data_IF_183622898546
#
_entry.id   IF_183622898546
#
_cell.length_a   1.000
_cell.length_b   1.000
_cell.length_c   1.000
_cell.angle_alpha   90.00
_cell.angle_beta   90.00
_cell.angle_gamma   90.00
#
_symmetry.space_group_name_H-M   'P 1'
#
loop_
_entity.id
_entity.type
_entity.pdbx_description
1 polymer ?
#
# COMPACT_ATOMS: atom_id res chain seq x y z
N UNK A 1 9.83 -16.95 -31.08
CA UNK A 1 9.68 -15.36 -30.76
C UNK A 1 8.99 -15.05 -29.86
N UNK A 2 9.84 -15.22 -27.88
CA UNK A 2 8.53 -14.11 -27.13
C UNK A 2 8.54 -12.65 -27.10
N UNK A 3 6.96 -12.75 -27.54
CA UNK A 3 6.52 -10.94 -27.28
C UNK A 3 6.81 -10.67 -26.35
N UNK A 4 7.91 -9.50 -26.44
CA UNK A 4 8.55 -8.21 -25.55
C UNK A 4 7.29 -7.25 -25.16
N UNK A 5 5.98 -7.50 -25.79
CA UNK A 5 5.23 -6.34 -26.20
C UNK A 5 4.46 -6.38 -24.83
N UNK A 6 4.57 -7.52 -24.13
CA UNK A 6 3.23 -7.97 -22.85
C UNK A 6 4.59 -6.94 -21.33
N UNK A 7 4.15 -5.52 -21.28
CA UNK A 7 4.37 -5.05 -20.63
C UNK A 7 3.56 -5.83 -18.81
N UNK A 8 4.85 -5.73 -18.04
CA UNK A 8 4.53 -6.82 -16.84
C UNK A 8 3.37 -5.85 -15.93
N UNK A 9 2.38 -5.75 -16.49
CA UNK A 9 1.20 -5.35 -15.82
C UNK A 9 0.88 -6.16 -14.86
N UNK A 10 1.15 -5.48 -13.30
CA UNK A 10 0.82 -6.38 -12.41
C UNK A 10 2.51 -6.69 -11.33
N UNK A 11 3.49 -6.15 -11.83
CA UNK A 11 4.76 -6.32 -11.43
C UNK A 11 4.92 -5.65 -9.87
N UNK A 12 4.10 -4.58 -9.94
CA UNK A 12 3.58 -4.31 -8.17
C UNK A 12 3.32 -5.06 -7.09
N UNK A 13 3.77 -4.82 -5.80
CA UNK A 13 2.79 -5.75 -4.72
C UNK A 13 1.38 -5.73 -4.86
N UNK A 14 0.93 -6.43 -4.24
CA UNK A 14 -0.63 -6.32 -4.09
C UNK A 14 -0.99 -5.76 -2.74
N UNK A 15 -1.99 -5.50 -2.71
CA UNK A 15 -2.45 -4.41 -1.27
C UNK A 15 -3.15 -6.05 -0.55
N UNK A 16 -2.68 -5.68 1.23
CA UNK A 16 -3.82 -6.67 2.03
C UNK A 16 -5.45 -6.19 2.22
N UNK A 17 -5.58 -7.26 2.47
CA UNK A 17 -6.94 -7.20 3.67
C UNK A 17 -6.97 -6.84 4.73
N UNK A 18 -7.86 -6.31 5.38
CA UNK A 18 -8.20 -6.19 6.83
C UNK A 18 -9.71 -6.35 7.25
N UNK A 19 -10.20 -6.88 7.99
CA UNK A 19 -11.80 -6.76 8.07
C UNK A 19 -11.66 -7.12 10.02
N UNK A 20 -13.30 -6.16 10.65
CA UNK A 20 -13.22 -6.63 11.75
C UNK A 20 -15.15 -6.22 11.96
N UNK A 21 -15.43 -6.20 13.09
CA UNK A 21 -16.81 -5.49 13.38
C UNK A 21 -16.76 -4.60 14.56
N UNK A 22 -17.31 -3.57 14.77
CA UNK A 22 -17.31 -2.68 15.30
C UNK A 22 -18.35 -2.16 15.94
N UNK A 23 -18.82 -1.95 17.62
CA UNK A 23 -20.23 -1.53 18.53
C UNK A 23 -19.98 -0.43 18.28
N UNK A 24 -20.82 0.39 17.90
CA UNK A 24 -20.75 1.92 17.89
C UNK A 24 -22.08 2.90 18.95
N UNK A 25 -21.59 2.85 20.11
CA UNK A 25 -22.53 3.31 21.32
C UNK A 25 -23.21 4.24 21.39
N UNK A 26 -22.79 5.65 21.19
CA UNK A 26 -22.34 6.81 20.69
C UNK A 26 -22.52 7.48 19.33
N UNK A 27 -22.72 8.63 19.08
CA UNK A 27 -22.48 9.52 17.99
C UNK A 27 -21.09 9.42 17.79
N UNK A 28 -20.63 8.90 16.52
CA UNK A 28 -19.19 8.43 16.38
C UNK A 28 -18.90 9.12 14.50
N UNK A 29 -17.92 10.10 14.47
CA UNK A 29 -18.00 10.26 12.92
C UNK A 29 -16.66 9.66 12.55
N UNK A 30 -16.39 9.11 11.54
CA UNK A 30 -15.70 8.50 11.03
C UNK A 30 -14.91 8.78 9.32
N UNK A 31 -14.04 8.98 9.18
CA UNK A 31 -13.07 9.14 8.16
C UNK A 31 -12.30 8.10 7.54
N UNK A 32 -13.00 7.99 6.48
CA UNK A 32 -12.63 6.90 5.00
C UNK A 32 -11.62 7.65 4.08
N UNK A 33 -10.43 7.19 4.13
CA UNK A 33 -8.83 7.35 3.15
C UNK A 33 -9.45 6.32 2.26
N UNK A 34 -9.75 6.47 0.64
CA UNK A 34 -9.43 5.73 -0.18
C UNK A 34 -8.38 5.38 -0.99
N UNK A 35 -7.25 4.18 -0.50
CA UNK A 35 -5.51 4.32 -1.16
C UNK A 35 -5.72 4.07 -2.57
N UNK A 36 -5.32 5.02 -3.82
CA UNK A 36 -4.89 4.80 -4.66
C UNK A 36 -3.28 3.40 -4.91
N UNK A 37 -3.53 2.88 -6.40
CA UNK A 37 -2.67 2.32 -7.30
C UNK A 37 -1.60 3.30 -7.17
N UNK A 38 -0.44 3.09 -7.51
CA UNK A 38 0.93 3.80 -7.79
C UNK A 38 0.98 3.77 -9.12
N UNK A 39 1.79 4.57 -10.11
CA UNK A 39 2.12 4.79 -11.48
C UNK A 39 3.04 3.13 -11.76
N UNK A 40 2.11 2.75 -12.47
CA UNK A 40 3.10 2.08 -12.83
C UNK A 40 4.45 2.35 -14.38
N UNK A 41 5.61 1.57 -14.41
CA UNK A 41 6.65 2.31 -14.80
C UNK A 41 6.42 3.07 -16.39
N UNK A 42 6.17 4.26 -16.71
CA UNK A 42 6.05 4.77 -18.08
C UNK A 42 6.39 4.04 -19.58
N UNK A 43 7.75 3.55 -19.40
CA UNK A 43 9.17 2.96 -20.04
C UNK A 43 9.92 2.38 -19.38
N UNK A 44 10.44 0.63 -20.15
CA UNK A 44 11.32 0.53 -19.83
C UNK A 44 12.87 0.55 -20.60
N UNK A 45 12.51 1.34 -21.46
CA UNK A 45 13.45 1.51 -22.85
C UNK A 45 13.13 2.94 -23.37
N UNK A 46 12.78 3.56 -23.06
CA UNK A 46 12.52 5.40 -23.56
C UNK A 46 12.03 6.18 -22.44
N UNK A 47 12.58 7.73 -22.86
CA UNK A 47 12.77 8.86 -22.24
C UNK A 47 11.54 9.53 -21.55
N UNK A 48 11.68 8.77 -20.42
CA UNK A 48 10.71 8.90 -19.18
C UNK A 48 11.88 10.36 -18.34
N UNK A 49 11.50 11.20 -18.40
CA UNK A 49 11.93 12.42 -17.20
C UNK A 49 11.31 12.83 -16.45
N UNK A 50 9.89 11.77 -15.76
CA UNK A 50 8.83 11.95 -14.84
C UNK A 50 8.70 10.90 -13.80
N UNK A 51 9.31 10.74 -12.86
CA UNK A 51 9.64 10.11 -11.65
C UNK A 51 7.77 9.38 -11.54
N UNK A 52 7.58 8.27 -11.73
CA UNK A 52 6.07 7.46 -11.38
C UNK A 52 5.73 7.59 -9.99
N UNK A 53 4.59 8.27 -10.25
CA UNK A 53 3.64 8.84 -8.85
C UNK A 53 3.31 7.59 -8.31
N UNK A 54 3.64 7.79 -6.67
CA UNK A 54 3.39 6.61 -5.72
C UNK A 54 1.55 7.13 -5.41
N UNK A 55 0.97 5.96 -5.16
CA UNK A 55 -0.73 5.71 -5.17
C UNK A 55 -0.98 7.13 -4.18
N UNK A 56 -2.16 7.57 -4.07
CA UNK A 56 -3.25 8.31 -3.46
C UNK A 56 -2.61 7.78 -1.93
N UNK A 57 -2.54 8.68 -0.89
CA UNK A 57 -2.47 8.44 0.68
C UNK A 57 -1.18 7.49 0.98
N UNK A 58 -0.33 8.47 0.50
CA UNK A 58 1.07 7.91 0.87
C UNK A 58 1.70 7.16 0.59
N UNK A 59 1.47 6.30 -0.68
CA UNK A 59 2.74 5.84 -1.80
C UNK A 59 3.51 6.83 -2.01
N UNK A 60 4.99 5.44 -1.65
CA UNK A 60 6.40 6.39 -1.95
C UNK A 60 6.29 6.43 -4.24
N UNK A 61 7.05 7.46 -4.05
CA UNK A 61 6.92 7.56 -6.27
C UNK A 61 8.22 6.65 -6.40
N UNK A 62 8.47 5.83 -7.73
CA UNK A 62 9.22 5.30 -8.25
C UNK A 62 10.86 6.07 -7.86
N UNK A 63 11.57 5.25 -8.09
CA UNK A 63 13.73 6.34 -7.91
C UNK A 63 13.08 6.48 -9.53
N UNK A 64 14.73 7.61 -9.94
CA UNK A 64 14.90 7.59 -11.10
C UNK A 64 16.30 7.14 -11.89
N UNK A 65 17.17 6.43 -13.07
CA UNK A 65 18.04 5.97 -13.17
C UNK A 65 18.19 7.35 -14.16
N UNK A 66 19.14 7.71 -13.57
CA UNK A 66 19.78 8.89 -14.11
C UNK A 66 21.34 8.42 -14.37
N UNK A 67 21.78 7.62 -14.41
CA UNK A 67 22.84 7.55 -15.13
C UNK A 67 22.91 7.82 -17.10
N UNK A 68 21.60 7.45 -17.45
CA UNK A 68 20.88 7.53 -18.65
C UNK A 68 20.42 8.55 -18.90
N UNK A 69 21.04 10.19 -18.88
CA UNK A 69 20.64 11.28 -19.19
C UNK A 69 19.96 12.07 -20.20
N UNK A 70 19.78 10.99 -21.45
CA UNK A 70 19.02 11.28 -22.38
C UNK A 70 17.90 10.39 -22.23
N UNK A 71 17.59 9.51 -21.52
CA UNK A 71 16.80 8.45 -21.40
C UNK A 71 16.44 7.91 -20.19
N UNK A 72 15.84 8.41 -19.06
CA UNK A 72 16.17 7.58 -17.57
C UNK A 72 14.99 7.26 -17.66
N UNK A 73 15.19 5.75 -17.22
CA UNK A 73 14.15 4.88 -16.44
C UNK A 73 13.98 5.07 -15.00
N UNK A 74 12.56 4.94 -15.09
CA UNK A 74 11.62 4.91 -13.76
C UNK A 74 11.05 3.67 -13.21
N UNK A 75 11.33 3.82 -11.63
CA UNK A 75 10.68 2.86 -11.09
C UNK A 75 9.34 2.95 -11.05
N UNK A 76 8.23 1.66 -10.46
CA UNK A 76 6.93 2.25 -10.40
C UNK A 76 6.75 3.04 -8.97
N UNK A 77 5.49 3.53 -8.92
CA UNK A 77 5.13 3.82 -7.48
C UNK A 77 4.33 2.68 -6.63
N UNK A 78 4.69 2.71 -5.13
CA UNK A 78 4.00 2.39 -4.44
C UNK A 78 2.67 2.25 -4.20
N UNK A 79 1.46 1.70 -3.85
CA UNK A 79 0.60 1.92 -3.65
C UNK A 79 0.07 3.00 -2.15
N UNK A 80 -1.21 3.24 -2.32
CA UNK A 80 -1.79 4.01 -1.02
C UNK A 80 -2.65 3.35 -0.20
N UNK A 81 -2.45 3.26 0.99
CA UNK A 81 -2.95 2.17 2.06
C UNK A 81 -4.43 2.84 1.98
N UNK A 82 -5.38 1.99 2.65
CA UNK A 82 -7.09 2.20 2.80
C UNK A 82 -7.19 2.08 4.15
N UNK A 83 -7.82 3.08 4.80
CA UNK A 83 -7.69 3.28 6.25
C UNK A 83 -9.04 4.10 6.53
N UNK A 84 -9.35 3.94 7.70
CA UNK A 84 -10.54 4.86 8.71
C UNK A 84 -10.10 5.57 9.58
N UNK A 85 -9.50 6.62 9.90
CA UNK A 85 -9.60 7.56 10.67
C UNK A 85 -10.41 8.22 11.97
N UNK A 86 -10.66 8.99 12.94
CA UNK A 86 -11.15 9.28 13.74
C UNK A 86 -10.63 10.64 13.99
N UNK A 87 -9.56 10.84 13.28
CA UNK A 87 -9.73 12.65 12.93
C UNK A 87 -9.25 13.03 11.35
N UNK A 88 -10.09 14.08 11.16
CA UNK A 88 -9.84 14.33 9.77
C UNK A 88 -8.43 15.47 9.07
N UNK A 89 -8.26 15.19 8.16
CA UNK A 89 -7.18 16.55 7.67
C UNK A 89 -7.44 16.11 5.74
N UNK A 90 -7.14 17.01 5.19
CA UNK A 90 -7.24 17.19 3.55
C UNK A 90 -5.77 16.63 3.59
N UNK A 91 -5.33 15.38 3.03
CA UNK A 91 -4.12 15.12 2.59
C UNK A 91 -3.27 15.61 1.20
N UNK A 92 -4.19 16.42 0.94
CA UNK A 92 -3.93 17.05 -0.74
C UNK A 92 -3.17 18.65 -0.18
N UNK A 93 -3.59 19.59 0.74
CA UNK A 93 -3.46 19.99 1.27
C UNK A 93 -2.28 20.70 2.87
N UNK A 94 -2.51 19.38 3.35
CA UNK A 94 -1.78 19.26 4.75
C UNK A 94 -0.43 18.76 4.35
N UNK A 95 0.59 18.88 4.47
CA UNK A 95 2.08 18.47 4.47
C UNK A 95 2.20 17.33 5.77
N UNK A 96 3.49 16.87 5.42
CA UNK A 96 3.57 15.34 6.26
C UNK A 96 4.39 15.78 7.46
N UNK A 97 5.12 17.01 8.12
CA UNK A 97 5.32 17.37 8.63
C UNK A 97 4.50 18.27 10.04
N UNK A 98 3.24 18.24 9.46
CA UNK A 98 2.22 18.98 9.91
C UNK A 98 1.89 18.26 11.42
N UNK A 99 1.27 18.41 12.18
CA UNK A 99 1.04 18.20 13.57
C UNK A 99 -0.49 17.58 13.62
N UNK A 100 -0.95 18.36 12.80
CA UNK A 100 -2.63 17.77 12.45
C UNK A 100 -2.39 16.37 11.77
N UNK A 101 -1.52 16.71 10.82
CA UNK A 101 -0.93 15.08 10.05
C UNK A 101 -0.71 13.86 10.97
N UNK A 102 0.24 14.31 12.04
CA UNK A 102 0.29 13.29 12.73
C UNK A 102 -0.81 12.92 13.53
N UNK A 103 -1.87 13.67 13.94
CA UNK A 103 -2.67 13.40 14.88
C UNK A 103 -4.05 12.48 13.95
N UNK A 104 -4.01 13.08 12.84
CA UNK A 104 -4.85 12.05 12.14
C UNK A 104 -4.21 10.98 11.91
N UNK A 105 -2.65 10.39 10.78
CA UNK A 105 -2.31 9.18 11.03
C UNK A 105 -2.47 8.21 12.25
N UNK A 106 -2.22 8.93 13.36
CA UNK A 106 -2.51 8.35 14.88
C UNK A 106 -4.08 7.56 15.08
N UNK A 107 -4.62 8.77 14.83
CA UNK A 107 -6.24 8.38 15.02
C UNK A 107 -6.73 7.10 13.68
N UNK A 108 -6.08 6.33 13.18
CA UNK A 108 -6.36 5.26 12.02
C UNK A 108 -6.83 3.91 13.15
N UNK A 109 -7.77 3.79 13.07
CA UNK A 109 -8.34 2.45 13.83
C UNK A 109 -8.81 1.33 12.83
N UNK A 110 -8.61 1.32 11.62
CA UNK A 110 -8.31 0.32 10.88
C UNK A 110 -7.67 0.38 9.46
N UNK A 111 -6.37 -0.07 9.07
CA UNK A 111 -5.44 -0.27 7.50
C UNK A 111 -5.53 -0.96 7.30
N UNK A 112 -5.91 -1.65 5.84
CA UNK A 112 -4.91 -2.45 4.67
C UNK A 112 -3.92 -1.97 4.17
N UNK A 113 -2.54 -2.33 4.45
CA UNK A 113 -0.98 -2.33 3.90
C UNK A 113 -1.86 -1.92 2.45
N UNK A 114 -0.68 -1.61 1.71
CA UNK A 114 -0.72 -1.60 0.35
C UNK A 114 0.92 -2.32 -0.41
N UNK A 115 1.08 -2.46 -1.93
CA UNK A 115 2.30 -3.37 -1.48
C UNK A 115 2.81 -2.10 -2.36
N UNK A 116 4.80 -2.50 -2.39
CA UNK A 116 5.67 -1.81 -3.31
C UNK A 116 5.60 -1.51 -4.79
N UNK A 117 6.28 -0.65 -5.29
CA UNK A 117 6.48 -0.18 -7.19
C UNK A 117 7.28 -1.59 -7.25
N UNK A 118 7.68 -1.86 -8.58
CA UNK A 118 8.49 -2.60 -9.36
C UNK A 118 9.72 -1.48 -9.35
N UNK A 119 11.11 -2.41 -10.05
CA UNK A 119 11.91 -1.76 -10.08
C UNK A 119 12.19 -1.03 -11.74
N UNK A 120 12.83 0.24 -12.25
CA UNK A 120 12.72 0.37 -13.92
C UNK A 120 13.19 -0.55 -14.93
N UNK A 121 14.06 -1.31 -14.27
CA UNK A 121 15.02 -2.48 -15.52
C UNK A 121 13.63 -3.76 -15.89
N UNK A 122 14.28 -3.85 -17.19
CA UNK A 122 13.34 -5.39 -17.74
C UNK A 122 14.02 -6.53 -16.55
N UNK A 123 13.29 -6.73 -15.94
CA UNK A 123 13.38 -8.26 -15.62
C UNK A 123 13.97 -9.50 -16.05
N UNK A 124 13.49 -9.66 -17.34
CA UNK A 124 14.17 -10.40 -18.45
C UNK A 124 15.41 -10.26 -18.76
N UNK A 125 16.28 -9.25 -18.40
CA UNK A 125 17.57 -9.27 -18.39
C UNK A 125 18.30 -10.06 -17.62
N UNK A 126 17.77 -10.76 -16.29
CA UNK A 126 18.14 -11.60 -15.62
C UNK A 126 17.59 -13.25 -15.71
N UNK A 127 18.87 -14.03 -15.94
CA UNK A 127 18.89 -15.23 -16.59
C UNK A 127 18.43 -16.24 -15.38
N UNK A 128 18.85 -15.77 -13.86
CA UNK A 128 18.44 -16.37 -12.75
C UNK A 128 17.03 -16.26 -11.97
N UNK A 129 16.35 -16.82 -11.76
CA UNK A 129 14.91 -16.81 -10.86
C UNK A 129 14.82 -16.08 -9.80
N UNK A 130 16.93 -15.80 -8.86
CA UNK A 130 16.38 -15.48 -7.82
C UNK A 130 16.35 -13.91 -7.82
N UNK A 131 17.03 -13.35 -8.73
CA UNK A 131 17.09 -11.80 -9.04
C UNK A 131 15.65 -11.27 -9.39
N UNK A 132 14.47 -12.50 -10.30
CA UNK A 132 13.17 -11.73 -10.22
C UNK A 132 12.54 -11.15 -9.14
N UNK A 133 13.02 -12.04 -8.22
CA UNK A 133 12.29 -12.03 -6.80
C UNK A 133 12.47 -10.29 -6.35
N UNK A 134 13.47 -9.92 -6.34
CA UNK A 134 14.17 -8.39 -6.07
C UNK A 134 13.89 -7.62 -6.60
N UNK A 135 13.46 -7.95 -8.27
CA UNK A 135 12.57 -6.98 -8.95
C UNK A 135 11.07 -6.30 -8.81
N UNK A 136 10.24 -7.56 -8.37
CA UNK A 136 9.32 -7.07 -8.09
C UNK A 136 8.92 -5.95 -6.91
N UNK A 137 7.73 -5.50 -6.95
CA UNK A 137 7.28 -4.66 -5.49
C UNK A 137 6.94 -5.96 -4.23
N UNK A 138 7.25 -5.53 -3.44
CA UNK A 138 6.38 -6.55 -2.11
C UNK A 138 5.38 -6.18 -1.92
N UNK A 139 4.65 -7.10 -1.55
CA UNK A 139 3.27 -7.13 -1.44
C UNK A 139 3.13 -6.45 0.12
N UNK A 140 1.75 -5.67 -0.12
CA UNK A 140 1.48 -5.57 1.93
C UNK A 140 1.65 -6.35 2.75
N UNK A 141 1.71 -6.47 3.98
CA UNK A 141 1.59 -7.11 4.85
C UNK A 141 0.45 -7.12 5.83
N UNK A 142 0.15 -8.29 6.92
CA UNK A 142 -0.20 -8.32 7.99
C UNK A 142 0.30 -7.32 9.03
N UNK A 143 0.80 -7.83 10.42
CA UNK A 143 1.34 -7.39 11.32
C UNK A 143 3.03 -6.72 10.56
N UNK A 144 3.54 -7.63 10.07
CA UNK A 144 4.67 -7.57 9.27
C UNK A 144 4.56 -8.13 7.76
N UNK A 145 5.49 -7.11 7.06
CA UNK A 145 5.32 -7.33 5.82
C UNK A 145 6.56 -7.75 4.96
N UNK A 146 6.87 -8.45 4.05
CA UNK A 146 8.13 -9.32 3.63
C UNK A 146 9.60 -8.20 2.66
N UNK A 147 10.36 -8.92 3.29
CA UNK A 147 11.30 -8.20 3.22
C UNK A 147 12.81 -8.89 1.78
N UNK A 148 13.42 -8.25 1.57
CA UNK A 148 14.80 -8.25 0.42
C UNK A 148 16.01 -8.11 0.97
N UNK A 149 16.80 -8.15 0.19
CA UNK A 149 18.24 -7.88 0.50
C UNK A 149 18.46 -6.60 0.84
N UNK A 150 17.71 -5.38 0.46
CA UNK A 150 17.60 -3.75 1.05
C UNK A 150 16.19 -3.29 1.04
N UNK A 151 15.04 -3.92 0.72
CA UNK A 151 13.76 -3.77 0.75
C UNK A 151 13.41 -4.30 2.18
N UNK A 152 12.62 -3.18 3.06
CA UNK A 152 12.17 -3.73 3.80
C UNK A 152 10.49 -3.28 4.00
N UNK A 153 9.79 -4.63 4.32
CA UNK A 153 8.20 -4.34 4.27
C UNK A 153 7.99 -3.79 5.97
N UNK A 154 7.13 -3.04 5.92
CA UNK A 154 6.99 -2.41 7.50
C UNK A 154 6.19 -3.08 8.57
N UNK A 155 6.47 -2.80 9.59
CA UNK A 155 5.53 -3.91 10.71
C UNK A 155 4.79 -2.80 11.45
N UNK A 156 4.18 -3.34 12.84
CA UNK A 156 3.60 -2.39 13.54
C UNK A 156 4.61 -1.20 14.15
N UNK A 157 5.84 -1.40 14.11
CA UNK A 157 6.49 -0.60 15.04
C UNK A 157 7.81 -0.22 14.17
N UNK A 158 7.91 -0.82 13.17
CA UNK A 158 8.99 -0.55 11.77
C UNK A 158 8.88 0.00 10.42
N UNK A 159 9.53 1.04 10.09
CA UNK A 159 8.88 2.02 8.77
C UNK A 159 8.67 3.34 9.43
N UNK A 160 7.94 4.26 8.70
CA UNK A 160 7.49 5.15 8.47
C UNK A 160 6.17 5.33 8.64
N UNK A 161 5.31 5.80 9.78
CA UNK A 161 4.60 5.86 10.20
C UNK A 161 3.20 6.27 9.04
N UNK A 162 2.50 5.94 8.38
CA UNK A 162 1.39 6.24 7.19
C UNK A 162 1.71 6.37 5.92
N UNK A 163 3.51 6.01 6.02
CA UNK A 163 3.69 6.93 4.82
C UNK A 163 4.89 5.80 4.01
N UNK A 164 4.92 5.28 3.08
CA UNK A 164 5.78 4.84 1.92
C UNK A 164 7.16 5.86 1.48
N UNK A 165 7.82 4.70 1.50
CA UNK A 165 9.48 5.69 1.63
C UNK A 165 9.39 5.59 -0.50
N UNK A 166 9.67 6.69 -0.65
CA UNK A 166 10.33 6.81 -2.21
C UNK A 166 11.79 6.14 -2.78
N UNK A 167 11.29 5.28 -3.86
CA UNK A 167 12.87 4.80 -4.34
C UNK A 167 13.71 5.62 -4.60
N UNK A 168 14.92 5.12 -4.36
CA UNK A 168 16.15 5.46 -4.33
C UNK A 168 16.34 5.76 -6.12
N UNK A 169 17.02 6.93 -6.18
CA UNK A 169 17.52 7.74 -7.56
C UNK A 169 18.83 7.15 -7.49
N UNK A 170 19.42 7.26 -8.59
CA UNK A 170 20.96 7.17 -8.55
C UNK A 170 21.54 7.02 -9.76
N UNK A 171 22.72 7.94 -9.97
CA UNK A 171 23.81 7.95 -11.05
C UNK A 171 24.88 7.17 -11.36
N UNK A 172 24.88 6.17 -10.87
CA UNK A 172 25.68 5.44 -10.91
C UNK A 172 25.07 3.91 -11.04
N UNK A 173 24.27 3.34 -11.48
CA UNK A 173 23.33 2.26 -11.71
C UNK A 173 23.80 1.77 -13.07
N UNK A 174 24.06 0.70 -13.52
CA UNK A 174 24.02 0.18 -15.07
C UNK A 174 22.70 -0.38 -15.39
N UNK A 175 21.66 0.58 -14.91
CA UNK A 175 20.35 0.54 -15.82
C UNK A 175 19.18 -0.04 -15.01
N UNK A 176 19.03 0.68 -13.50
CA UNK A 176 18.21 0.21 -12.93
C UNK A 176 17.87 1.48 -11.58
N UNK A 177 16.50 1.62 -11.21
CA UNK A 177 16.34 2.55 -9.91
C UNK A 177 15.30 1.39 -9.53
N UNK A 178 15.54 1.71 -8.11
CA UNK A 178 14.46 0.83 -7.23
C UNK A 178 12.79 1.49 -7.63
N UNK A 179 11.99 0.59 -6.91
CA UNK A 179 10.18 1.22 -6.81
C UNK A 179 10.24 2.09 -5.70
N UNK A 180 8.76 2.65 -5.79
CA UNK A 180 8.38 3.32 -4.43
C UNK A 180 7.65 2.35 -3.49
N UNK A 181 8.12 2.39 -2.56
CA UNK A 181 7.18 1.48 -1.28
C UNK A 181 5.69 1.95 -0.90
N UNK A 182 5.02 0.91 -0.30
CA UNK A 182 3.87 0.66 -0.11
C UNK A 182 3.61 1.54 1.10
N UNK A 183 2.34 2.44 1.17
CA UNK A 183 2.16 2.85 2.55
C UNK A 183 1.12 1.71 3.36
N UNK A 184 1.07 2.11 4.42
CA UNK A 184 0.38 0.94 5.85
C UNK A 184 0.07 1.74 6.87
N UNK A 185 -0.28 0.50 8.13
CA UNK A 185 -0.01 1.64 9.71
C UNK A 185 1.46 1.72 9.51
N UNK A 186 2.47 1.15 9.10
CA UNK A 186 3.62 1.36 8.86
C UNK A 186 3.45 1.97 6.71
N UNK A 187 4.71 2.29 6.49
CA UNK A 187 4.61 2.36 5.12
C UNK A 187 6.06 1.78 5.33
N UNK A 188 6.79 0.78 3.79
CA UNK A 188 7.97 0.34 3.59
C UNK A 188 8.92 1.05 3.41
N UNK A 189 10.34 0.59 3.47
CA UNK A 189 11.46 1.35 3.34
C UNK A 189 12.84 0.81 2.61
N UNK A 190 13.97 1.18 2.73
CA UNK A 190 15.21 0.99 2.46
C UNK A 190 16.17 1.15 3.28
N UNK A 191 16.99 0.09 3.32
CA UNK A 191 18.43 -0.17 3.82
C UNK A 191 19.41 -0.37 3.25
N UNK A 192 19.52 0.59 2.27
CA UNK A 192 20.68 0.67 1.19
C UNK A 192 22.10 1.49 1.17
N UNK A 193 22.91 0.66 1.13
CA UNK A 193 23.89 1.00 1.72
C UNK A 193 24.23 2.29 1.02
N UNK A 194 25.13 3.69 1.67
CA UNK A 194 25.39 4.60 1.01
C UNK A 194 27.23 4.57 1.52
N UNK A 195 27.72 4.94 0.47
CA UNK A 195 27.64 4.88 -0.90
C UNK A 195 27.00 3.47 -1.71
N UNK A 196 26.50 3.24 -2.46
CA UNK A 196 25.77 2.08 -3.61
C UNK A 196 27.35 1.67 -4.27
N UNK A 197 27.80 0.58 -4.10
CA UNK A 197 29.15 0.05 -4.46
C UNK A 197 28.78 -0.90 -5.41
N UNK A 198 27.69 -1.55 -4.84
CA UNK A 198 27.10 -2.35 -6.39
C UNK A 198 25.65 -2.33 -7.30
N UNK A 199 25.60 -2.82 -8.32
CA UNK A 199 24.37 -2.97 -8.57
C UNK A 199 23.16 -3.55 -8.22
N UNK A 200 22.33 -2.43 -7.80
CA UNK A 200 20.73 -2.73 -6.82
C UNK A 200 19.60 -2.87 -7.73
N UNK A 201 18.91 -4.19 -7.83
CA UNK A 201 17.48 -4.24 -8.52
C UNK A 201 16.95 -4.47 -7.45
N UNK A 202 15.95 -3.59 -7.02
CA UNK A 202 15.10 -3.23 -5.83
C UNK A 202 13.63 -2.93 -5.92
N UNK A 203 12.87 -3.78 -5.78
CA UNK A 203 11.17 -3.10 -5.82
C UNK A 203 11.26 -2.61 -4.27
N UNK A 204 9.86 -1.64 -4.31
CA UNK A 204 9.31 -1.12 -2.90
C UNK A 204 9.07 -2.47 -1.95
N UNK A 205 9.16 -1.77 -0.66
CA UNK A 205 8.67 -2.52 0.49
C UNK A 205 7.31 -2.85 -0.14
N UNK A 206 6.17 -3.47 0.64
CA UNK A 206 4.86 -3.39 1.10
C UNK A 206 4.94 -2.39 2.70
N UNK A 207 3.41 -1.54 2.83
CA UNK A 207 3.15 -1.44 3.98
C UNK A 207 2.35 -2.42 4.91
N UNK A 208 2.59 -1.97 6.55
CA UNK A 208 1.81 -2.63 7.17
C UNK A 208 0.18 -2.51 7.43
N UNK A 209 -0.25 -3.41 7.92
CA UNK A 209 -1.97 -3.63 8.44
C UNK A 209 -2.33 -3.19 9.63
N UNK A 210 -3.25 -2.74 10.37
CA UNK A 210 -3.78 -2.53 11.46
C UNK A 210 -5.21 -2.76 11.80
N UNK A 211 -5.24 -3.10 12.95
CA UNK A 211 -6.77 -3.04 13.07
C UNK A 211 -6.64 -2.87 14.74
N UNK A 212 -7.50 -2.37 15.31
CA UNK A 212 -7.99 -2.06 16.80
C UNK A 212 -8.53 -3.34 17.31
N UNK A 213 -7.78 -3.74 18.69
CA UNK A 213 -8.41 -4.60 19.09
C UNK A 213 -7.88 -6.02 18.78
N UNK A 214 -7.23 -6.49 17.17
CA UNK A 214 -6.79 -7.03 17.13
C UNK A 214 -5.80 -8.07 18.09
N UNK A 215 -5.76 -9.32 17.86
CA UNK A 215 -4.34 -9.66 19.00
C UNK A 215 -3.14 -9.26 18.44
N UNK A 216 -2.04 -8.88 19.15
CA UNK A 216 -0.59 -8.55 18.54
C UNK A 216 -0.51 -7.25 17.87
N UNK A 217 -1.52 -6.97 16.98
CA UNK A 217 -1.75 -5.12 17.01
C UNK A 217 -1.39 -4.52 18.07
N UNK A 218 -0.89 -3.42 18.05
CA UNK A 218 -0.47 -2.14 18.92
C UNK A 218 -1.84 -1.70 19.35
N UNK A 219 -1.66 -1.56 20.91
CA UNK A 219 -3.03 -0.73 21.74
C UNK A 219 -2.98 0.70 20.81
N UNK A 220 -4.57 0.48 20.53
CA UNK A 220 -5.28 1.98 19.94
C UNK A 220 -5.22 2.64 21.26
N UNK A 221 -5.06 3.92 21.48
CA UNK A 221 -5.31 4.75 22.08
C UNK A 221 -6.88 5.54 22.42
N UNK A 222 -7.27 4.96 21.56
CA UNK A 222 -9.11 5.87 21.12
C UNK A 222 -10.14 5.03 21.69
N UNK A 223 -9.90 3.94 22.84
CA UNK A 223 -11.04 2.84 23.24
C UNK A 223 -11.97 2.31 22.20
N UNK A 224 -12.08 2.18 21.20
CA UNK A 224 -12.53 1.72 19.81
C UNK A 224 -11.48 1.01 19.95
N UNK A 225 -12.47 -0.61 19.70
CA UNK A 225 -11.48 -1.98 19.32
C UNK A 225 -13.03 -3.04 18.30
N UNK A 226 -12.32 -3.56 17.63
CA UNK A 226 -12.81 -4.60 16.73
C UNK A 226 -13.29 -5.85 17.16
N UNK A 227 -14.16 -6.62 16.84
CA UNK A 227 -14.15 -8.00 17.16
C UNK A 227 -14.30 -9.08 16.07
N UNK A 228 -13.97 -10.00 16.08
CA UNK A 228 -14.12 -10.99 15.04
C UNK A 228 -13.02 -10.23 13.84
N UNK A 229 -11.68 -9.77 14.25
CA UNK A 229 -11.01 -9.44 13.10
C UNK A 229 -10.14 -10.34 12.16
N UNK A 230 -9.61 -9.77 11.49
CA UNK A 230 -9.11 -11.29 10.43
C UNK A 230 -8.13 -9.83 9.12
N UNK A 231 -7.06 -10.28 9.05
CA UNK A 231 -5.73 -10.07 8.40
C UNK A 231 -5.48 -10.23 7.23
N UNK A 232 -5.36 -10.62 6.08
CA UNK A 232 -4.53 -11.18 4.93
C UNK A 232 -3.71 -10.30 4.56
N UNK A 233 -2.19 -10.93 4.21
CA UNK A 233 -1.47 -10.27 3.51
C UNK A 233 -1.40 -10.14 1.71
N UNK A 234 -0.79 -9.31 1.23
CA UNK A 234 -1.33 -9.24 -0.16
C UNK A 234 -0.64 -10.67 -1.36
N UNK A 235 0.07 -11.65 -0.72
CA UNK A 235 0.75 -12.74 -0.71
C UNK A 235 -0.19 -14.11 -0.58
N UNK A 236 -1.34 -13.38 -0.11
CA UNK A 236 -2.09 -14.64 0.87
C UNK A 236 -3.89 -14.31 0.34
N UNK A 237 -4.31 -15.47 0.03
CA UNK A 237 -5.73 -16.16 -0.45
C UNK A 237 -6.77 -15.30 0.08
N UNK A 238 -6.80 -13.98 -0.30
CA UNK A 238 -8.19 -13.44 0.60
C UNK A 238 -9.52 -13.25 -0.42
N UNK A 239 -10.74 -12.73 0.37
CA UNK A 239 -12.36 -12.55 -0.55
C UNK A 239 -11.86 -11.05 -1.44
N UNK A 240 -12.38 -11.37 -2.49
CA UNK A 240 -12.63 -10.04 -3.61
C UNK A 240 -14.08 -9.43 -3.40
N UNK A 241 -13.98 -7.97 -3.50
CA UNK A 241 -14.82 -6.84 -3.00
C UNK A 241 -16.85 -7.70 -3.46
N UNK A 242 -16.28 -8.47 -4.68
CA UNK A 242 -17.73 -8.50 -5.43
C UNK A 242 -17.71 -10.17 -5.88
N UNK A 243 -17.26 -10.78 -4.63
CA UNK A 243 -17.35 -12.42 -4.84
C UNK A 243 -15.65 -12.90 -5.67
N UNK A 244 -15.98 -14.14 -5.27
CA UNK A 244 -14.53 -14.94 -5.21
C UNK A 244 -13.39 -14.41 -4.44
N UNK A 245 -12.29 -15.05 -4.71
CA UNK A 245 -10.95 -15.20 -4.03
C UNK A 245 -9.90 -14.81 -5.33
N UNK A 246 -8.69 -13.97 -4.01
CA UNK A 246 -7.83 -13.81 -5.18
C UNK A 246 -6.57 -13.72 -4.52
N UNK A 247 -4.76 -14.08 -4.85
CA UNK A 247 -3.82 -13.42 -4.22
C UNK A 247 -3.85 -12.60 -3.90
N UNK A 248 -4.02 -11.63 -2.76
CA UNK A 248 -3.70 -9.77 -3.23
C UNK A 248 -4.82 -9.13 -3.57
N UNK A 249 -4.76 -8.05 -3.16
CA UNK A 249 -5.54 -7.09 -4.10
C UNK A 249 -4.88 -5.99 -5.40
N UNK A 250 -5.21 -5.96 -6.44
CA UNK A 250 -5.05 -4.94 -7.24
C UNK A 250 -5.49 -4.08 -7.89
N UNK A 251 -4.65 -3.03 -8.12
CA UNK A 251 -5.85 -1.92 -8.57
C UNK A 251 -5.64 -0.84 -7.29
N UNK A 252 -6.81 0.29 -7.42
CA UNK A 252 -6.84 1.30 -6.36
C UNK A 252 -7.47 0.39 -4.88
N UNK A 253 -7.71 1.15 -3.64
CA UNK A 253 -8.13 0.56 -2.60
C UNK A 253 -9.69 0.72 -2.06
N UNK A 254 -10.96 -0.05 -1.98
CA UNK A 254 -11.90 0.03 -1.63
C UNK A 254 -12.58 0.14 -0.11
N UNK A 255 -13.44 0.08 0.70
CA UNK A 255 -14.21 0.00 1.56
C UNK A 255 -15.58 -0.54 1.42
N UNK A 256 -16.30 -1.84 2.21
CA UNK A 256 -17.11 -1.93 2.20
C UNK A 256 -17.76 -1.89 3.28
N UNK A 257 -18.64 -1.24 3.33
CA UNK A 257 -19.34 -0.91 5.26
C UNK A 257 -20.78 -1.64 5.11
N UNK A 258 -21.09 -2.54 6.02
CA UNK A 258 -22.06 -3.36 6.10
C UNK A 258 -23.07 -2.99 7.45
N UNK A 259 -24.05 -2.81 7.56
CA UNK A 259 -24.94 -2.78 8.97
C UNK A 259 -24.92 -4.30 9.34
N UNK A 260 -24.57 -4.37 10.56
CA UNK A 260 -25.10 -5.56 11.33
C UNK A 260 -26.06 -5.95 12.13
N UNK A 261 -26.53 -4.28 11.98
CA UNK A 261 -28.07 -4.57 13.56
C UNK A 261 -28.97 -5.51 12.75
N UNK A 262 -29.34 -6.44 13.74
CA UNK A 262 -30.62 -6.70 13.23
C UNK A 262 -32.18 -6.03 12.58
N UNK A 263 -32.32 -6.70 11.66
CA UNK A 263 -33.55 -5.64 11.24
C UNK A 263 -34.83 -5.82 12.80
N UNK A 264 -34.96 -4.91 13.17
CA UNK A 264 -36.23 -4.70 14.21
C UNK A 264 -36.62 -3.54 13.85
N UNK A 265 -37.63 -3.88 13.24
CA UNK A 265 -38.90 -2.96 13.29
C UNK A 265 -39.28 -3.07 14.70
N UNK A 266 -38.85 -2.06 15.39
CA UNK A 266 -40.27 -1.85 16.45
C UNK A 266 -40.03 -0.01 16.77
N UNK A 267 -41.43 0.31 16.92
CA UNK A 267 -41.71 1.67 17.26
C UNK A 267 -41.21 1.81 18.57
N UNK A 268 -40.60 3.34 18.04
CA UNK A 268 -39.90 3.92 19.81
C UNK A 268 -38.79 2.73 20.92
N UNK A 269 -37.69 2.79 20.73
CA UNK A 269 -36.48 3.14 21.62
C UNK A 269 -35.41 3.28 21.01
N UNK A 270 -34.14 4.30 21.03
CA UNK A 270 -32.62 3.77 21.18
C UNK A 270 -32.01 2.95 20.58
N UNK A 271 -31.11 3.62 19.17
CA UNK A 271 -30.49 2.34 18.61
C UNK A 271 -29.45 2.86 19.23
N UNK A 272 -28.68 1.16 19.55
CA UNK A 272 -26.88 0.67 19.22
C UNK A 272 -26.67 0.62 18.13
N UNK A 273 -25.77 0.49 17.26
CA UNK A 273 -25.53 0.39 16.05
C UNK A 273 -24.14 -0.63 15.76
N UNK A 274 -23.86 -1.98 15.43
CA UNK A 274 -22.94 -2.76 14.94
C UNK A 274 -22.79 -2.26 13.44
N UNK A 275 -21.59 -2.27 13.11
CA UNK A 275 -21.11 -1.70 11.82
C UNK A 275 -20.09 -2.93 11.32
N UNK A 276 -19.80 -3.38 10.40
CA UNK A 276 -18.61 -4.55 9.93
C UNK A 276 -18.21 -3.43 8.57
N UNK A 277 -16.45 -3.65 8.74
CA UNK A 277 -16.15 -2.73 7.81
C UNK A 277 -15.25 -3.86 6.78
N UNK A 278 -15.40 -3.81 5.69
CA UNK A 278 -14.58 -4.74 4.76
C UNK A 278 -13.67 -3.89 3.61
N UNK A 279 -12.37 -3.88 3.79
CA UNK A 279 -11.85 -2.97 2.95
C UNK A 279 -11.54 -3.81 1.39
N UNK A 280 -11.68 -4.27 0.21
CA UNK A 280 -11.51 -4.31 -0.95
C UNK A 280 -11.90 -3.94 -2.28
N UNK A 281 -11.15 -3.87 -3.18
CA UNK A 281 -11.39 -3.08 -4.45
C UNK A 281 -11.83 -3.39 -5.51
N UNK A 282 -12.25 -2.97 -6.83
CA UNK A 282 -12.45 -2.42 -8.23
C UNK A 282 -13.07 -1.57 -8.91
N UNK A 283 -12.36 -1.28 -10.42
CA UNK A 283 -12.88 0.26 -11.00
C UNK A 283 -14.03 0.46 -11.66
N UNK A 284 -14.32 1.42 -11.96
CA UNK A 284 -15.28 1.66 -12.84
C UNK A 284 -14.50 2.16 -14.28
N UNK A 285 -14.87 1.32 -15.48
CA UNK A 285 -14.26 1.97 -17.20
C UNK A 285 -14.78 2.83 -17.32
N UNK A 286 -14.18 4.15 -17.45
CA UNK A 286 -14.90 5.07 -18.55
C UNK A 286 -14.44 4.33 -19.76
N UNK A 287 -16.18 4.29 -20.98
CA UNK A 287 -15.61 4.49 -22.32
C UNK A 287 -15.66 5.91 -22.63
N UNK A 288 -14.38 6.53 -23.50
CA UNK A 288 -14.47 7.06 -24.44
C UNK A 288 -13.46 6.80 -25.41
#
# INVERSE_FOLDING_TARGET
MLNTNNLYKDSGGAGSYVKGNIKIGSPLTLYLYLGAAGEDQSSIRGHGVDQSLGGWNFGGKGGMDLFDTDHPENGAGGGGAVDIRLKYIDINIIPTNNLKFRESIDSRIIVAGSGGGAVSDNITRFANISSKFYAWGLPGGTLDSMRSKYTIGASQTMGQLGIGVDGKSTNYSVGACSGGSGSGYRGGYYEIPDPITEYFIQGGGGGSSYISGHPVCITSPYNISFTNTVMYGGNESMPQPFGGMSIGHRGNGVCRITDLSPDFISCNLLKNFNFNFVLIHNKLRRQF
#
